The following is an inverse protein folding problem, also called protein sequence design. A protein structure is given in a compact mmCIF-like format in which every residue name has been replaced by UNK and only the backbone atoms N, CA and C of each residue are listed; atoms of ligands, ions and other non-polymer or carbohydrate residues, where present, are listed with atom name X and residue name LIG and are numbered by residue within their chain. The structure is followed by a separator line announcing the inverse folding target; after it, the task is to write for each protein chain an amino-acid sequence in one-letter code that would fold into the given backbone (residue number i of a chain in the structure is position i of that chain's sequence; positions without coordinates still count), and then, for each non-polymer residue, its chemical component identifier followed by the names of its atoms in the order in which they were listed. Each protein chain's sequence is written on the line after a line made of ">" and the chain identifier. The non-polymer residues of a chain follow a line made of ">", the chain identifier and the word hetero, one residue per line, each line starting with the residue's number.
data_IF_977843739157
#
_entry.id   IF_977843739157
#
_cell.length_a   1.000
_cell.length_b   1.000
_cell.length_c   1.000
_cell.angle_alpha   90.00
_cell.angle_beta   90.00
_cell.angle_gamma   90.00
#
_symmetry.space_group_name_H-M   'P 1'
#
loop_
_entity.id
_entity.type
_entity.pdbx_description
1 polymer ?
#
# COMPACT_ATOMS: atom_id res chain seq x y z
N UNK A 1 23.61 -5.02 -9.27
CA UNK A 1 22.82 -4.21 -8.78
C UNK A 1 22.59 -3.17 -10.21
N UNK A 2 21.34 -2.86 -10.55
CA UNK A 2 20.97 -2.25 -11.35
C UNK A 2 20.41 -1.15 -10.91
N UNK A 3 20.32 -0.15 -11.08
CA UNK A 3 20.05 1.09 -10.37
C UNK A 3 18.73 1.60 -11.41
N UNK A 4 17.50 2.60 -11.53
CA UNK A 4 16.28 3.41 -12.19
C UNK A 4 16.79 4.39 -11.97
N UNK A 5 17.01 5.16 -11.98
CA UNK A 5 16.19 6.71 -12.38
C UNK A 5 15.36 6.84 -12.57
N UNK A 6 14.43 8.07 -11.66
CA UNK A 6 13.20 8.51 -12.16
C UNK A 6 13.48 10.00 -12.59
N UNK A 7 12.91 10.66 -13.04
CA UNK A 7 12.87 12.02 -13.37
C UNK A 7 11.82 12.93 -12.31
N UNK A 8 12.49 14.02 -11.42
CA UNK A 8 12.03 14.49 -10.15
C UNK A 8 10.57 14.42 -10.45
N UNK A 9 9.57 14.27 -9.19
CA UNK A 9 7.87 14.66 -9.49
C UNK A 9 7.36 13.50 -10.65
N UNK A 10 7.95 12.15 -10.90
CA UNK A 10 7.43 11.59 -11.35
C UNK A 10 6.76 10.32 -10.84
N UNK A 11 5.98 10.73 -9.97
CA UNK A 11 5.32 9.35 -8.83
C UNK A 11 4.35 8.19 -9.82
N UNK A 12 3.86 8.53 -11.56
CA UNK A 12 3.61 7.54 -12.28
C UNK A 12 4.03 7.05 -12.31
N UNK A 13 5.89 7.22 -12.07
CA UNK A 13 6.91 5.73 -12.81
C UNK A 13 7.34 5.08 -11.50
N UNK A 14 6.00 5.45 -10.32
CA UNK A 14 6.77 4.62 -8.97
C UNK A 14 5.53 3.83 -8.40
N UNK A 15 5.78 2.06 -8.30
CA UNK A 15 4.47 1.48 -8.37
C UNK A 15 3.99 1.42 -7.01
N UNK A 16 5.31 2.12 -5.57
CA UNK A 16 5.01 1.92 -4.57
C UNK A 16 4.12 3.21 -4.02
N UNK A 17 3.98 4.03 -5.12
CA UNK A 17 2.34 5.09 -4.65
C UNK A 17 0.77 4.74 -5.27
N UNK A 18 0.33 3.62 -6.12
CA UNK A 18 -0.73 2.84 -5.86
C UNK A 18 -0.53 1.89 -4.94
N UNK A 19 0.52 0.84 -4.39
CA UNK A 19 0.86 0.48 -3.29
C UNK A 19 0.33 1.29 -2.08
N UNK A 20 0.74 2.39 -1.55
CA UNK A 20 0.20 3.26 -0.45
C UNK A 20 -1.00 3.73 -1.22
N UNK A 21 -1.34 4.25 -1.85
CA UNK A 21 -3.38 4.39 -2.30
C UNK A 21 -3.79 3.11 -2.13
N UNK A 22 -4.00 2.07 -2.26
CA UNK A 22 -4.57 0.87 -1.95
C UNK A 22 -4.73 0.51 -0.49
N UNK A 23 -3.40 0.18 -0.13
CA UNK A 23 -3.17 0.31 1.71
C UNK A 23 -4.23 1.33 2.39
N UNK A 24 -3.64 2.73 2.02
CA UNK A 24 -5.05 3.50 2.89
C UNK A 24 -6.16 3.62 2.70
N UNK A 25 -7.05 3.15 1.15
CA UNK A 25 -8.13 2.72 0.75
C UNK A 25 -8.78 1.45 0.98
N UNK A 26 -7.79 0.35 1.37
CA UNK A 26 -8.04 -0.68 2.99
C UNK A 26 -8.29 -0.35 4.04
N UNK A 27 -7.31 0.32 4.44
CA UNK A 27 -7.61 1.31 6.04
C UNK A 27 -9.09 2.30 6.03
N UNK A 28 -9.91 2.80 5.56
CA UNK A 28 -10.64 3.81 5.38
C UNK A 28 -11.52 2.64 5.09
N UNK A 29 -11.61 1.59 4.47
CA UNK A 29 -12.60 0.56 4.50
C UNK A 29 -12.87 -0.14 5.48
N UNK A 30 -12.16 -0.18 6.30
CA UNK A 30 -11.81 -1.19 7.48
C UNK A 30 -12.00 0.09 8.70
N UNK A 31 -12.28 1.29 8.62
CA UNK A 31 -12.08 2.33 9.62
C UNK A 31 -12.47 2.54 11.22
N UNK A 32 -13.90 1.49 11.01
CA UNK A 32 -13.48 1.29 12.78
C UNK A 32 -12.87 0.07 13.29
N UNK A 33 -12.57 -0.90 12.23
CA UNK A 33 -11.08 -1.49 13.34
C UNK A 33 -10.57 -0.65 13.27
N UNK A 34 -10.11 -0.13 12.14
CA UNK A 34 -8.29 0.89 12.43
C UNK A 34 -9.01 1.78 13.92
N UNK A 35 -10.05 2.63 14.06
CA UNK A 35 -10.42 2.92 15.05
C UNK A 35 -10.06 2.35 16.74
N UNK A 36 -10.07 0.81 16.61
CA UNK A 36 -10.16 0.02 17.93
C UNK A 36 -8.71 -0.06 18.15
N UNK A 37 -8.02 -0.77 16.71
CA UNK A 37 -6.51 -0.83 17.44
C UNK A 37 -5.89 0.56 17.68
N UNK A 38 -6.55 1.75 17.41
CA UNK A 38 -5.67 3.41 17.52
C UNK A 38 -6.29 3.73 18.71
N UNK A 39 -7.10 2.85 19.74
CA UNK A 39 -7.42 3.24 20.67
C UNK A 39 -6.50 3.36 22.04
N UNK A 40 -5.42 2.63 22.06
CA UNK A 40 -4.83 2.28 22.96
C UNK A 40 -4.87 1.68 24.07
N UNK A 41 -6.27 0.99 24.11
CA UNK A 41 -6.09 -0.17 25.15
C UNK A 41 -5.14 -1.05 24.57
N UNK A 42 -5.31 -2.02 26.16
CA UNK A 42 -4.61 -3.29 26.24
C UNK A 42 -4.40 -4.45 25.38
N UNK A 43 -5.27 -4.76 24.32
CA UNK A 43 -5.29 -5.32 23.47
C UNK A 43 -5.16 -4.52 21.91
N UNK A 44 -4.63 -3.99 22.04
CA UNK A 44 -4.71 -2.84 20.41
C UNK A 44 -3.31 -2.86 20.00
N UNK A 45 -3.95 -3.45 18.68
CA UNK A 45 -1.96 -3.41 18.17
C UNK A 45 -2.22 -2.68 16.62
N UNK A 46 -2.04 -1.50 16.87
CA UNK A 46 -1.91 -0.68 15.55
C UNK A 46 -0.79 -0.92 14.34
N UNK A 47 -0.31 -1.97 14.51
CA UNK A 47 1.01 -2.42 13.57
C UNK A 47 0.31 -3.11 12.86
N UNK A 48 -0.45 -4.22 13.71
CA UNK A 48 -1.44 -5.49 12.82
C UNK A 48 -2.62 -4.79 11.63
N UNK A 49 -2.96 -3.40 11.71
CA UNK A 49 -3.58 -2.84 10.86
C UNK A 49 -3.05 -2.59 9.25
N UNK A 50 -1.66 -1.85 9.83
CA UNK A 50 -1.15 -2.14 8.68
C UNK A 50 -0.62 -3.15 7.66
N UNK A 51 -0.49 -3.97 8.63
CA UNK A 51 -0.07 -5.48 8.39
C UNK A 51 -0.96 -6.20 7.54
N UNK A 52 -1.95 -5.85 7.73
CA UNK A 52 -3.82 -6.54 7.40
C UNK A 52 -3.67 -5.64 6.30
N UNK A 53 -3.25 -4.51 5.85
CA UNK A 53 -3.96 -3.59 5.02
C UNK A 53 -2.85 -3.84 3.84
N UNK A 54 -1.68 -4.41 4.14
CA UNK A 54 -0.53 -4.48 3.08
C UNK A 54 -1.12 -6.11 2.62
N UNK A 55 -1.29 -7.27 3.22
CA UNK A 55 -1.92 -8.46 2.71
C UNK A 55 -3.11 -8.15 2.16
N UNK A 56 -3.99 -7.56 2.61
CA UNK A 56 -5.21 -7.41 1.87
C UNK A 56 -5.52 -7.11 0.28
N UNK A 57 -4.44 -5.59 0.37
CA UNK A 57 -4.55 -4.51 -0.97
C UNK A 57 -3.70 -5.11 -1.69
N UNK A 58 -1.91 -5.36 -1.65
CA UNK A 58 -0.90 -5.41 -2.35
C UNK A 58 -0.88 -7.39 -2.46
N UNK A 59 -1.88 -7.36 -3.81
CA UNK A 59 -1.97 -8.80 -3.95
C UNK A 59 -0.70 -9.22 -5.45
N UNK A 60 -0.83 -9.84 -5.58
CA UNK A 60 -0.08 -10.31 -6.99
C UNK A 60 -0.66 -9.54 -8.06
N UNK A 61 -1.77 -10.21 -8.13
CA UNK A 61 -2.40 -9.24 -9.57
C UNK A 61 -2.44 -7.71 -9.44
N UNK A 62 -2.32 -7.35 -8.16
CA UNK A 62 -2.51 -5.52 -7.64
C UNK A 62 -1.32 -5.30 -8.23
N UNK A 63 -0.30 -5.88 -7.77
CA UNK A 63 1.38 -5.85 -7.97
C UNK A 63 1.82 -5.54 -9.29
N UNK A 64 1.32 -6.58 -10.03
CA UNK A 64 1.71 -6.81 -11.22
C UNK A 64 0.75 -5.78 -11.84
N UNK A 65 -0.30 -4.94 -12.17
CA UNK A 65 -0.83 -3.93 -12.80
C UNK A 65 -0.64 -2.33 -12.12
N UNK A 66 0.59 -2.54 -11.27
CA UNK A 66 0.79 -1.32 -10.83
C UNK A 66 2.10 -1.18 -11.48
N UNK A 67 3.27 -2.16 -11.42
CA UNK A 67 4.03 -2.74 -12.86
C UNK A 67 4.15 -2.16 -13.53
N UNK A 68 2.88 -2.49 -14.25
CA UNK A 68 2.57 -2.64 -15.83
C UNK A 68 1.76 -0.74 -16.27
N UNK A 69 1.37 -0.33 -15.19
CA UNK A 69 0.85 0.86 -15.50
C UNK A 69 2.10 1.88 -15.25
N UNK A 70 3.35 1.54 -14.72
CA UNK A 70 4.26 2.07 -14.01
C UNK A 70 5.24 2.48 -16.21
N UNK A 71 4.57 1.73 -16.58
CA UNK A 71 5.44 1.23 -17.63
C UNK A 71 6.53 0.07 -17.25
N UNK A 72 6.95 -0.94 -16.94
CA UNK A 72 7.58 -1.69 -16.54
C UNK A 72 7.87 -2.84 -16.81
N UNK A 73 6.42 -3.25 -17.32
CA UNK A 73 5.89 -4.77 -17.75
C UNK A 73 5.15 -4.23 -19.38
N UNK A 74 5.82 -5.27 -20.47
CA UNK A 74 5.32 -5.25 -21.71
C UNK A 74 4.87 -6.49 -21.85
#
# INVERSE_FOLDING_TARGET
>A
MRLLYLPPYSPDFNPIEEAFSAMKAWIHHNHDYARVELSGDTTSDPYQIIIDAIFASMTKDSIHGWFADCGYLQ
#
